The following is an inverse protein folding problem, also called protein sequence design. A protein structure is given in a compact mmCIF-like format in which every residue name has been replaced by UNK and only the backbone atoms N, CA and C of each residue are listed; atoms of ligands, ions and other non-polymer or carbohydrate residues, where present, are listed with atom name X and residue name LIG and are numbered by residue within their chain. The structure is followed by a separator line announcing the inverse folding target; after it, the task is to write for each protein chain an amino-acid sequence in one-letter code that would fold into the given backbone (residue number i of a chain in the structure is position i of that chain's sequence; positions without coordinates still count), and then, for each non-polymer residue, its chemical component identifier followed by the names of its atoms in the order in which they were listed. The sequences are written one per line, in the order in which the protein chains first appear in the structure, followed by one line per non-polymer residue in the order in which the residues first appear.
data_IF_353122367309
#
_entry.id   IF_353122367309
#
_cell.length_a   1.000
_cell.length_b   1.000
_cell.length_c   1.000
_cell.angle_alpha   90.00
_cell.angle_beta   90.00
_cell.angle_gamma   90.00
#
_symmetry.space_group_name_H-M   'P 1'
#
loop_
_entity.id
_entity.type
_entity.pdbx_description
1 polymer ?
#
# COMPACT_ATOMS: atom_id res chain seq x y z
N UNK A 1 67.36 8.97 -12.70
CA UNK A 1 66.75 9.95 -12.02
C UNK A 1 65.80 11.01 -12.65
N UNK A 2 64.51 11.07 -12.69
CA UNK A 2 63.60 11.72 -11.84
C UNK A 2 62.25 10.81 -12.12
N UNK A 3 61.65 10.95 -10.69
CA UNK A 3 60.47 10.36 -10.51
C UNK A 3 58.70 11.16 -10.76
N UNK A 4 57.95 10.57 -11.07
CA UNK A 4 56.31 11.30 -11.02
C UNK A 4 55.76 10.87 -12.39
N UNK A 5 54.24 10.62 -12.14
CA UNK A 5 53.53 10.81 -10.99
C UNK A 5 52.49 9.95 -11.31
N UNK A 6 51.84 9.24 -10.12
CA UNK A 6 50.95 8.06 -9.89
C UNK A 6 49.21 8.90 -10.68
N UNK A 7 48.36 8.68 -11.28
CA UNK A 7 47.08 9.40 -11.29
C UNK A 7 46.69 8.96 -10.44
N UNK A 8 46.03 9.97 -9.55
CA UNK A 8 45.09 10.34 -8.55
C UNK A 8 43.88 8.91 -8.45
N UNK A 9 43.61 8.50 -7.26
CA UNK A 9 42.16 7.60 -7.01
C UNK A 9 41.09 8.71 -7.37
N UNK A 10 40.44 9.26 -8.13
CA UNK A 10 39.06 10.04 -7.68
C UNK A 10 38.28 9.42 -6.71
N UNK A 11 38.26 9.59 -5.57
CA UNK A 11 36.92 9.17 -4.37
C UNK A 11 36.12 10.33 -5.00
N UNK A 12 35.26 9.76 -5.43
CA UNK A 12 34.18 10.20 -6.21
C UNK A 12 32.98 10.36 -4.68
N UNK A 13 32.78 11.16 -4.38
CA UNK A 13 31.94 11.37 -3.44
C UNK A 13 30.60 11.20 -3.72
N UNK A 14 30.07 9.84 -3.53
CA UNK A 14 28.88 9.85 -4.04
C UNK A 14 27.62 10.29 -3.24
N UNK A 15 27.70 11.38 -2.79
CA UNK A 15 26.75 12.57 -2.27
C UNK A 15 25.47 12.13 -2.89
N UNK A 16 24.75 10.45 -2.90
CA UNK A 16 23.21 10.28 -3.25
C UNK A 16 23.18 9.14 -2.54
N UNK A 17 22.32 9.62 -1.23
CA UNK A 17 22.45 8.17 -0.93
C UNK A 17 21.08 7.42 -1.61
N UNK A 18 21.73 6.10 -1.91
CA UNK A 18 20.68 5.37 -2.83
C UNK A 18 19.55 4.68 -1.75
N UNK A 19 18.61 4.99 -1.89
CA UNK A 19 17.29 4.47 -0.89
C UNK A 19 17.62 3.25 -1.60
N UNK A 20 18.09 2.29 -0.32
CA UNK A 20 17.69 1.40 -0.62
C UNK A 20 16.71 0.05 -0.30
N UNK A 21 16.54 -0.65 -0.70
CA UNK A 21 14.94 -0.99 -0.43
C UNK A 21 14.49 -1.55 1.35
N UNK A 22 15.86 -1.59 1.77
CA UNK A 22 16.10 -1.62 3.55
C UNK A 22 15.03 -0.31 3.85
N UNK A 23 15.33 0.79 2.82
CA UNK A 23 14.23 2.28 3.27
C UNK A 23 13.03 2.62 2.87
N UNK A 24 12.79 1.52 1.90
CA UNK A 24 11.08 1.24 1.62
C UNK A 24 10.68 0.59 2.75
N UNK A 25 11.15 -0.95 3.05
CA UNK A 25 10.57 -1.32 4.24
C UNK A 25 10.45 -0.36 5.11
N UNK A 26 11.40 0.25 6.00
CA UNK A 26 11.23 1.29 6.96
C UNK A 26 10.16 2.44 6.69
N UNK A 27 10.00 2.94 5.38
CA UNK A 27 9.17 4.01 5.11
C UNK A 27 7.70 3.20 4.99
N UNK A 28 7.77 2.17 4.14
CA UNK A 28 6.45 1.29 4.69
C UNK A 28 5.81 1.18 6.29
N UNK A 29 6.95 0.27 7.16
CA UNK A 29 6.38 0.56 8.49
C UNK A 29 6.04 1.97 8.98
N UNK A 30 7.12 2.75 8.74
CA UNK A 30 6.24 4.10 9.15
C UNK A 30 4.95 4.80 8.65
N UNK A 31 4.95 4.28 7.36
CA UNK A 31 3.03 4.91 6.75
C UNK A 31 2.03 3.71 7.31
N UNK A 32 2.71 2.72 7.94
CA UNK A 32 1.27 1.92 8.73
C UNK A 32 1.36 2.53 9.76
N UNK A 33 2.37 2.77 10.44
CA UNK A 33 2.50 3.71 12.23
C UNK A 33 1.23 4.66 12.02
N UNK A 34 1.59 5.73 10.59
CA UNK A 34 1.11 7.01 10.64
C UNK A 34 -0.13 7.14 10.72
N UNK A 35 -0.51 5.62 9.96
CA UNK A 35 -2.08 5.75 9.88
C UNK A 35 -2.94 5.13 10.76
N UNK A 36 -2.26 4.23 11.38
CA UNK A 36 -2.66 3.87 12.89
C UNK A 36 -3.13 5.01 13.69
N UNK A 37 -2.24 6.23 13.91
CA UNK A 37 -2.62 7.44 14.88
C UNK A 37 -3.66 7.90 13.96
N UNK A 38 -3.53 7.97 12.84
CA UNK A 38 -4.58 9.02 12.11
C UNK A 38 -6.53 7.96 12.45
N UNK A 39 -6.16 6.44 12.03
CA UNK A 39 -7.05 5.73 12.39
C UNK A 39 -7.61 6.08 14.12
N UNK A 40 -6.83 5.96 15.19
CA UNK A 40 -7.25 6.34 16.40
C UNK A 40 -7.68 7.86 16.40
N UNK A 41 -7.42 9.05 15.88
CA UNK A 41 -7.98 10.01 15.86
C UNK A 41 -9.40 10.18 15.04
N UNK A 42 -9.60 9.29 14.07
CA UNK A 42 -10.87 9.51 13.46
C UNK A 42 -11.76 8.87 13.68
N UNK A 43 -11.36 7.86 14.75
CA UNK A 43 -12.84 6.58 15.22
C UNK A 43 -12.74 5.61 14.14
N UNK A 44 -13.09 4.47 14.78
CA UNK A 44 -13.36 3.40 14.26
C UNK A 44 -14.23 3.34 12.91
N UNK A 45 -15.00 3.43 12.88
CA UNK A 45 -16.29 3.43 12.12
C UNK A 45 -16.01 4.20 10.67
N UNK A 46 -15.50 5.20 10.98
CA UNK A 46 -14.71 5.87 9.95
C UNK A 46 -13.71 5.16 9.02
N UNK A 47 -13.11 5.02 10.06
CA UNK A 47 -12.05 3.96 9.20
C UNK A 47 -12.14 2.61 8.13
N UNK A 48 -13.32 2.06 9.18
CA UNK A 48 -14.11 1.11 8.01
C UNK A 48 -14.58 1.50 6.82
N UNK A 49 -15.00 2.46 6.64
CA UNK A 49 -15.69 2.97 5.16
C UNK A 49 -14.33 3.03 4.47
N UNK A 50 -12.82 3.49 4.87
CA UNK A 50 -11.93 3.41 4.30
C UNK A 50 -11.31 2.45 3.82
N UNK A 51 -11.70 1.43 4.53
CA UNK A 51 -10.87 -0.29 4.25
C UNK A 51 -11.91 -0.73 3.44
N UNK A 52 -13.14 -0.70 3.44
CA UNK A 52 -14.50 -0.88 2.16
C UNK A 52 -13.87 -0.73 0.98
N UNK A 53 -13.27 0.87 0.81
CA UNK A 53 -13.26 1.70 -0.05
C UNK A 53 -11.67 1.03 -0.33
N UNK A 54 -10.75 0.45 0.06
CA UNK A 54 -9.46 -0.13 -0.43
C UNK A 54 -9.85 -1.71 -1.08
N UNK A 55 -10.64 -2.34 -0.28
CA UNK A 55 -10.83 -3.54 -0.70
C UNK A 55 -11.96 -3.47 -1.87
N UNK A 56 -12.80 -2.63 -2.13
CA UNK A 56 -13.26 -2.58 -3.77
C UNK A 56 -12.48 -2.23 -4.66
N UNK A 57 -11.49 -1.00 -4.48
CA UNK A 57 -10.10 -0.83 -5.26
C UNK A 57 -9.73 -2.19 -5.75
N UNK A 58 -9.28 -2.95 -4.79
CA UNK A 58 -8.68 -4.39 -5.06
C UNK A 58 -9.53 -5.21 -5.84
N UNK A 59 -10.65 -5.02 -5.84
CA UNK A 59 -11.79 -6.13 -6.35
C UNK A 59 -12.05 -5.73 -7.30
N UNK A 60 -12.16 -4.37 -8.12
CA UNK A 60 -12.07 -3.95 -9.10
C UNK A 60 -11.27 -4.24 -10.27
N UNK A 61 -9.55 -3.36 -9.73
CA UNK A 61 -8.58 -4.04 -9.96
C UNK A 61 -8.39 -5.87 -10.45
N UNK A 62 -9.01 -6.41 -9.79
CA UNK A 62 -9.05 -7.96 -9.97
C UNK A 62 -9.87 -8.47 -10.71
N UNK A 63 -10.92 -7.70 -11.30
CA UNK A 63 -11.90 -8.25 -11.78
C UNK A 63 -11.71 -7.47 -13.30
N UNK A 64 -10.87 -6.53 -13.38
CA UNK A 64 -10.81 -5.94 -14.67
C UNK A 64 -9.21 -6.71 -15.41
N UNK A 65 -8.35 -7.24 -14.42
CA UNK A 65 -7.55 -7.69 -14.61
C UNK A 65 -7.57 -9.04 -15.18
N UNK A 66 -8.25 -10.21 -14.21
CA UNK A 66 -8.72 -11.18 -14.53
C UNK A 66 -9.92 -11.62 -15.40
N UNK A 67 -10.76 -11.02 -15.17
CA UNK A 67 -12.45 -11.26 -16.10
C UNK A 67 -12.43 -10.51 -17.49
N UNK A 68 -11.51 -9.00 -17.30
CA UNK A 68 -11.64 -8.29 -18.76
C UNK A 68 -10.65 -8.08 -19.58
N UNK A 69 -10.72 -9.22 -20.42
CA UNK A 69 -9.50 -9.57 -21.28
C UNK A 69 -9.14 -7.86 -22.70
N UNK A 70 -10.11 -7.32 -22.22
CA UNK A 70 -9.21 -6.40 -23.40
C UNK A 70 -8.84 -5.24 -22.45
N UNK A 71 -9.28 -5.02 -21.25
CA UNK A 71 -8.17 -4.57 -20.41
C UNK A 71 -7.52 -5.16 -20.14
N UNK A 72 -6.89 -6.24 -19.36
CA UNK A 72 -5.93 -7.03 -19.34
C UNK A 72 -4.70 -6.50 -20.12
N UNK A 73 -5.15 -7.06 -21.70
CA UNK A 73 -4.29 -7.23 -22.81
C UNK A 73 -4.01 -5.76 -23.36
N UNK A 74 -4.66 -4.77 -23.34
CA UNK A 74 -4.64 -2.67 -23.09
C UNK A 74 -3.49 -2.25 -22.12
N UNK A 75 -3.19 -3.04 -20.78
CA UNK A 75 -2.43 -2.85 -19.43
C UNK A 75 -1.04 -3.59 -19.94
N UNK A 76 -0.95 -4.77 -20.11
CA UNK A 76 0.48 -5.27 -20.61
C UNK A 76 1.25 -4.56 -21.56
N UNK A 77 0.78 -4.28 -22.62
CA UNK A 77 1.05 -2.98 -23.62
C UNK A 77 1.86 -2.12 -22.83
N UNK A 78 1.52 -1.85 -22.13
CA UNK A 78 2.44 -0.08 -21.26
C UNK A 78 3.58 -0.99 -20.31
N UNK A 79 4.71 0.42 -20.79
CA UNK A 79 5.30 0.26 -19.82
C UNK A 79 5.76 0.15 -18.25
N UNK A 80 6.11 -0.61 -17.61
CA UNK A 80 5.93 -0.92 -16.60
C UNK A 80 5.65 -0.05 -15.26
N UNK A 81 6.02 1.33 -15.55
CA UNK A 81 5.77 2.56 -14.94
C UNK A 81 4.34 2.99 -14.87
N UNK A 82 3.92 2.82 -16.43
CA UNK A 82 2.53 3.03 -16.71
C UNK A 82 1.50 2.23 -16.18
N UNK A 83 1.90 0.87 -16.21
CA UNK A 83 1.24 -0.16 -15.21
C UNK A 83 0.69 -0.03 -13.90
N UNK A 84 2.01 0.39 -13.66
CA UNK A 84 2.34 0.63 -11.60
C UNK A 84 0.99 2.15 -11.59
N UNK A 85 1.10 2.38 -12.37
CA UNK A 85 0.48 4.16 -12.09
C UNK A 85 -1.02 4.02 -12.50
N UNK A 86 -1.39 3.11 -13.34
CA UNK A 86 -2.79 3.01 -13.46
C UNK A 86 -3.27 2.18 -12.07
N UNK A 87 -2.75 0.85 -11.94
CA UNK A 87 -3.25 0.45 -10.13
C UNK A 87 -2.86 1.48 -9.58
N UNK A 88 -1.80 1.90 -9.41
CA UNK A 88 -1.84 3.13 -7.71
C UNK A 88 -3.13 4.01 -7.82
N UNK A 89 -3.08 4.26 -8.94
CA UNK A 89 -4.15 5.93 -9.18
C UNK A 89 -5.65 5.17 -8.14
N UNK A 90 -5.96 4.22 -9.21
CA UNK A 90 -7.29 3.88 -9.08
C UNK A 90 -7.19 3.14 -7.72
N UNK A 91 -6.36 2.40 -7.10
CA UNK A 91 -6.09 2.08 -5.41
C UNK A 91 -6.24 3.44 -4.63
N UNK A 92 -5.48 4.89 -4.97
CA UNK A 92 -5.30 5.69 -3.95
C UNK A 92 -6.93 6.89 -4.41
N UNK A 93 -7.50 6.67 -5.86
CA UNK A 93 -8.47 7.34 -6.08
C UNK A 93 -9.97 7.03 -5.18
N UNK A 94 -9.90 5.26 -5.09
CA UNK A 94 -11.20 5.06 -4.53
C UNK A 94 -10.68 5.53 -2.92
N UNK A 95 -9.48 5.22 -2.30
CA UNK A 95 -9.14 5.18 -0.35
C UNK A 95 -9.25 6.72 -0.31
N UNK A 96 -8.89 7.44 -0.97
CA UNK A 96 -9.32 9.22 -1.36
C UNK A 96 -10.69 9.35 -0.87
N UNK A 97 -11.94 8.68 -1.69
CA UNK A 97 -12.90 8.90 -2.03
C UNK A 97 -13.81 7.87 -0.31
N UNK A 98 -12.87 7.00 0.01
CA UNK A 98 -13.05 6.15 1.73
C UNK A 98 -13.00 7.43 2.48
N UNK A 99 -11.98 8.19 2.56
CA UNK A 99 -11.79 9.41 3.41
C UNK A 99 -12.90 10.90 3.15
N UNK A 100 -12.64 10.80 2.15
CA UNK A 100 -14.28 12.02 2.15
C UNK A 100 -15.69 11.71 2.28
N UNK A 101 -15.78 10.75 3.25
CA UNK A 101 -17.21 10.64 3.83
C UNK A 101 -17.90 12.50 4.35
N UNK A 102 -18.71 12.60 4.16
CA UNK A 102 -19.51 13.84 4.47
C UNK A 102 -19.56 12.70 6.15
N UNK A 103 -19.93 14.43 6.78
CA UNK A 103 -20.57 13.91 8.02
C UNK A 103 -21.78 13.60 8.25
N UNK A 104 -21.66 12.24 8.23
CA UNK A 104 -22.99 11.08 8.53
C UNK A 104 -23.17 11.34 10.03
N UNK A 105 -24.41 11.77 10.58
CA UNK A 105 -24.80 11.81 11.34
C UNK A 105 -24.68 10.44 12.54
N UNK A 106 -25.01 9.40 11.67
CA UNK A 106 -24.40 8.20 12.69
C UNK A 106 -22.89 7.92 12.83
N UNK A 107 -21.77 8.37 12.78
CA UNK A 107 -20.15 8.49 12.95
C UNK A 107 -20.44 9.69 14.07
N UNK A 108 -21.05 9.92 14.52
CA UNK A 108 -21.02 10.87 15.70
C UNK A 108 -20.98 10.18 17.46
N UNK A 109 -19.80 10.52 17.92
CA UNK A 109 -19.70 9.29 19.36
C UNK A 109 -20.73 9.78 20.05
N UNK A 110 -21.36 8.74 20.88
CA UNK A 110 -22.14 9.01 22.18
C UNK A 110 -21.17 8.51 23.09
N UNK A 111 -21.39 9.54 24.46
CA UNK A 111 -20.75 9.23 25.39
C UNK A 111 -19.25 9.23 25.64
N UNK A 112 -18.61 9.09 27.00
CA UNK A 112 -17.26 9.13 27.42
C UNK A 112 -16.40 7.84 27.22
N UNK A 113 -17.20 7.03 27.69
CA UNK A 113 -16.81 5.54 27.72
C UNK A 113 -16.51 5.16 26.51
N UNK A 114 -17.20 5.34 25.78
CA UNK A 114 -17.20 4.88 23.91
C UNK A 114 -16.01 4.92 23.64
N UNK A 115 -14.87 6.63 23.87
CA UNK A 115 -14.29 6.64 23.32
C UNK A 115 -12.75 5.62 23.47
N UNK A 116 -12.52 4.95 24.20
CA UNK A 116 -11.42 4.19 24.33
C UNK A 116 -11.62 3.40 23.99
N UNK A 117 -13.03 2.64 23.31
CA UNK A 117 -12.94 1.66 22.37
C UNK A 117 -12.55 1.93 21.09
N UNK A 118 -13.67 3.51 20.50
CA UNK A 118 -13.55 3.73 19.45
C UNK A 118 -12.19 3.95 18.64
N UNK A 119 -11.47 4.52 19.86
CA UNK A 119 -9.50 5.18 19.48
C UNK A 119 -9.05 3.34 19.47
N UNK A 120 -9.16 2.64 20.22
CA UNK A 120 -8.54 1.61 20.10
C UNK A 120 -8.74 0.86 18.80
N UNK A 121 -10.01 0.60 18.79
CA UNK A 121 -10.54 0.05 17.20
C UNK A 121 -10.28 0.70 15.85
N UNK A 122 -10.39 2.42 15.79
CA UNK A 122 -10.16 2.55 15.12
C UNK A 122 -8.41 2.90 14.97
N UNK A 123 -6.97 2.79 16.03
CA UNK A 123 -5.90 2.28 15.83
C UNK A 123 -5.51 1.07 14.79
N UNK A 124 -6.09 0.31 15.19
CA UNK A 124 -6.36 -0.98 14.51
C UNK A 124 -7.03 -1.38 13.11
N UNK A 125 -8.06 -0.40 12.70
CA UNK A 125 -8.29 -0.49 11.91
C UNK A 125 -7.70 0.66 10.80
N UNK A 126 -6.77 1.80 10.97
CA UNK A 126 -6.01 2.56 11.00
C UNK A 126 -4.82 1.85 9.96
N UNK A 127 -4.14 0.99 11.07
CA UNK A 127 -2.94 0.02 10.64
C UNK A 127 -3.49 -0.51 9.59
N UNK A 128 -4.07 -1.67 9.29
CA UNK A 128 -4.53 -1.95 8.54
C UNK A 128 -5.02 -1.20 6.87
N UNK A 129 -5.34 -0.05 7.11
CA UNK A 129 -5.64 0.54 6.18
C UNK A 129 -4.71 1.14 5.64
N UNK A 130 -3.46 1.50 5.91
CA UNK A 130 -2.17 1.87 6.27
C UNK A 130 -1.69 0.52 5.33
N UNK A 131 -1.81 -0.43 5.97
CA UNK A 131 -1.07 -2.01 5.15
C UNK A 131 -1.80 -2.09 3.67
N UNK A 132 -3.30 -2.24 3.76
CA UNK A 132 -3.88 -2.35 2.69
C UNK A 132 -3.69 -1.23 1.64
N UNK A 133 -3.61 0.00 1.85
CA UNK A 133 -3.45 1.24 0.90
C UNK A 133 -1.34 0.61 0.48
N UNK A 134 -0.65 1.03 1.59
CA UNK A 134 0.74 0.86 1.04
C UNK A 134 1.09 -0.14 0.87
N UNK A 135 0.72 -1.02 1.31
CA UNK A 135 1.26 -2.56 0.71
C UNK A 135 0.95 -3.10 -0.50
N UNK A 136 -0.46 -2.70 -0.85
CA UNK A 136 -0.97 -3.00 -2.39
C UNK A 136 0.10 -2.16 -3.24
N UNK A 137 -0.01 -1.01 -3.14
CA UNK A 137 1.15 -0.24 -3.70
C UNK A 137 2.74 -0.52 -4.13
N UNK A 138 2.92 -0.77 -2.81
CA UNK A 138 4.58 -1.68 -2.88
C UNK A 138 4.51 -3.05 -3.39
N UNK A 139 3.48 -3.64 -3.13
CA UNK A 139 2.85 -5.06 -4.17
C UNK A 139 3.31 -4.56 -5.96
N UNK A 140 2.64 -3.37 -6.31
CA UNK A 140 2.25 -3.16 -7.56
C UNK A 140 3.56 -2.78 -8.49
N UNK A 141 4.38 -1.94 -7.15
CA UNK A 141 6.01 -1.19 -7.65
C UNK A 141 6.82 -2.60 -7.87
N UNK A 142 6.70 -3.25 -6.85
CA UNK A 142 7.72 -4.89 -6.99
C UNK A 142 7.51 -5.54 -8.02
N UNK A 143 5.97 -5.61 -8.54
CA UNK A 143 5.73 -6.71 -9.73
C UNK A 143 5.48 -5.63 -11.26
N UNK A 144 6.19 -4.24 -11.00
CA UNK A 144 6.56 -2.96 -12.13
C UNK A 144 8.16 -3.60 -12.11
N UNK A 145 8.69 -4.03 -10.99
CA UNK A 145 10.08 -4.45 -11.08
C UNK A 145 11.17 -3.03 -10.63
N UNK A 146 10.25 -2.24 -10.13
CA UNK A 146 10.84 -0.35 -9.47
C UNK A 146 10.91 0.28 -10.59
N UNK A 147 10.30 1.03 -11.48
CA UNK A 147 10.51 1.73 -12.59
C UNK A 147 11.00 3.02 -11.91
N UNK A 148 12.05 3.30 -11.05
CA UNK A 148 12.31 4.76 -10.81
C UNK A 148 13.66 4.49 -10.73
N UNK A 149 14.61 5.64 -10.64
CA UNK A 149 15.98 5.84 -10.52
C UNK A 149 16.34 5.38 -9.09
N UNK A 150 15.19 5.53 -8.10
CA UNK A 150 15.75 6.08 -6.72
C UNK A 150 15.80 4.71 -5.48
N UNK A 151 14.65 3.81 -6.17
CA UNK A 151 14.75 2.08 -5.71
C UNK A 151 15.00 1.58 -6.91
N UNK A 152 16.22 0.29 -6.09
CA UNK A 152 16.30 -0.87 -7.34
C UNK A 152 16.25 -1.93 -6.68
N UNK A 153 15.84 -3.23 -7.25
CA UNK A 153 16.09 -4.47 -6.75
C UNK A 153 17.42 -4.54 -5.98
N UNK A 154 17.44 -5.63 -5.52
CA UNK A 154 19.06 -6.24 -4.59
C UNK A 154 19.17 -7.47 -5.72
N UNK A 155 20.88 -7.28 -5.82
CA UNK A 155 21.00 -8.64 -6.82
C UNK A 155 20.28 -9.74 -6.26
N UNK A 156 19.84 -10.87 -7.66
CA UNK A 156 19.06 -12.04 -7.30
C UNK A 156 20.04 -13.31 -6.18
N UNK A 157 19.63 -13.91 -5.24
CA UNK A 157 20.27 -14.80 -4.51
C UNK A 157 20.99 -14.08 -3.21
N UNK A 158 20.91 -12.48 -2.99
CA UNK A 158 21.42 -11.80 -1.87
C UNK A 158 20.47 -12.22 -0.85
N UNK A 159 21.13 -12.35 0.46
CA UNK A 159 20.25 -12.26 1.53
C UNK A 159 19.07 -11.44 1.49
N UNK A 160 19.19 -9.89 1.07
CA UNK A 160 18.61 -8.88 1.21
C UNK A 160 17.48 -9.03 0.25
N UNK A 161 17.83 -9.69 -1.20
CA UNK A 161 16.45 -9.74 -2.41
C UNK A 161 15.62 -10.87 -1.48
N UNK A 162 15.81 -12.52 -0.80
CA UNK A 162 14.85 -13.04 -0.23
C UNK A 162 14.26 -12.73 0.72
N UNK A 163 14.89 -11.31 1.79
CA UNK A 163 14.21 -10.91 2.58
C UNK A 163 12.88 -9.96 2.06
N UNK A 164 13.11 -9.48 0.95
CA UNK A 164 11.94 -8.55 0.37
C UNK A 164 11.17 -9.55 -0.16
N UNK A 165 11.74 -10.64 -1.06
CA UNK A 165 10.84 -11.26 -1.65
C UNK A 165 9.52 -12.09 -0.92
N UNK A 166 10.17 -12.07 0.38
CA UNK A 166 9.37 -12.85 1.27
C UNK A 166 8.39 -11.80 1.78
N UNK A 167 9.02 -11.11 2.12
CA UNK A 167 7.50 -9.43 2.87
C UNK A 167 7.02 -9.22 1.34
N UNK A 168 7.13 -9.08 0.33
CA UNK A 168 6.47 -8.91 -0.84
C UNK A 168 5.29 -10.21 -1.04
N UNK A 169 5.84 -11.37 -0.51
CA UNK A 169 4.71 -12.22 -0.31
C UNK A 169 3.94 -11.89 0.37
N UNK A 170 3.68 -11.42 1.71
CA UNK A 170 2.66 -11.27 2.32
C UNK A 170 1.92 -9.62 2.60
N UNK A 171 2.16 -9.18 1.15
CA UNK A 171 1.33 -7.75 0.99
C UNK A 171 0.06 -8.50 0.84
N UNK A 172 -0.88 -7.66 0.47
CA UNK A 172 -2.41 -7.76 0.39
C UNK A 172 -2.87 -8.18 -0.66
N UNK A 173 -2.41 -7.54 -2.31
CA UNK A 173 -2.62 -8.19 -3.01
C UNK A 173 -2.41 -9.63 -3.40
N UNK A 174 -1.28 -10.13 -3.03
CA UNK A 174 -0.96 -11.67 -2.35
C UNK A 174 -1.71 -12.25 -1.46
N UNK A 175 -2.02 -11.80 -0.76
CA UNK A 175 -2.72 -12.23 0.63
C UNK A 175 -4.49 -12.46 0.36
N UNK A 176 -4.92 -11.45 -0.31
CA UNK A 176 -5.98 -11.65 -1.24
C UNK A 176 -6.58 -12.12 -2.58
N UNK A 177 -6.15 -13.35 -3.02
CA UNK A 177 -6.31 -13.82 -3.88
C UNK A 177 -7.76 -13.90 -4.47
N UNK A 178 -8.12 -14.12 -5.53
CA UNK A 178 -9.40 -15.08 -5.88
C UNK A 178 -9.56 -15.86 -5.51
N UNK A 179 -10.42 -16.53 -4.43
CA UNK A 179 -11.79 -16.08 -4.47
C UNK A 179 -11.92 -15.70 -2.78
N UNK A 180 -10.41 -15.29 -2.30
CA UNK A 180 -10.44 -14.71 -0.98
C UNK A 180 -10.99 -13.34 -0.66
N UNK A 181 -10.80 -12.61 -1.95
CA UNK A 181 -11.22 -11.01 -2.36
C UNK A 181 -12.81 -11.23 -2.47
N UNK A 182 -13.72 -12.29 -2.71
CA UNK A 182 -15.15 -11.87 -3.05
C UNK A 182 -15.51 -12.12 -1.29
N UNK A 183 -15.04 -12.87 -0.86
CA UNK A 183 -15.17 -13.28 0.65
C UNK A 183 -14.88 -11.77 1.64
N UNK A 184 -13.57 -11.15 1.55
CA UNK A 184 -13.68 -10.07 1.81
C UNK A 184 -14.35 -8.87 1.39
N UNK A 185 -14.81 -8.68 0.38
CA UNK A 185 -15.97 -7.79 -0.12
C UNK A 185 -17.33 -8.27 0.99
N UNK A 186 -17.59 -9.36 0.70
CA UNK A 186 -18.42 -9.35 1.35
C UNK A 186 -18.89 -9.77 2.85
N UNK A 187 -17.56 -9.69 3.62
CA UNK A 187 -17.12 -9.36 5.00
C UNK A 187 -17.89 -7.84 4.95
N UNK A 188 -16.82 -7.05 4.51
CA UNK A 188 -17.17 -5.91 4.21
C UNK A 188 -18.49 -4.92 4.54
N UNK A 189 -19.06 -5.50 3.05
CA UNK A 189 -20.51 -4.85 2.88
C UNK A 189 -21.39 -5.37 3.99
N UNK A 190 -21.17 -6.60 4.95
CA UNK A 190 -21.97 -6.75 6.19
C UNK A 190 -21.69 -6.33 7.24
N UNK A 191 -20.26 -6.10 7.85
CA UNK A 191 -20.28 -4.71 8.29
C UNK A 191 -20.39 -3.30 7.92
N UNK A 192 -20.78 -3.05 6.99
CA UNK A 192 -21.76 -1.48 6.66
C UNK A 192 -23.11 -1.75 6.80
N UNK A 193 -23.73 -2.79 6.32
CA UNK A 193 -24.78 -2.77 6.97
C UNK A 193 -24.92 -2.90 8.14
N UNK A 194 -24.62 -3.75 8.99
CA UNK A 194 -24.82 -3.43 10.48
C UNK A 194 -24.28 -2.56 10.98
N UNK A 195 -23.53 -1.56 10.79
CA UNK A 195 -22.98 -0.41 11.45
C UNK A 195 -23.84 0.86 11.19
N UNK A 196 -24.29 0.67 9.74
CA UNK A 196 -24.61 2.04 9.19
C UNK A 196 -26.31 2.16 8.38
N UNK A 197 -26.80 0.97 8.88
CA UNK A 197 -28.76 0.93 8.12
C UNK A 197 -28.98 0.49 9.47
#
# INVERSE_FOLDING_TARGET
MRPGASPRKSNAWRWGGRLSVVSLTVLFGLLVLLFAVIGAMRGWAKELLVTSAIILALFILQILEVHIQPYYAALILQPPGTQFAIRATLIVLLTFFGYQTPQIRALQPKLARERLQDVLLGFFMGALNGYLLFGSIWFYLHAANYPTPWVQMPAEGSELYEQISNLVGMLPPELLPIPQLYFAVGVVFVFIIVVFV
#
